data_IF_333127989863
#
_entry.id   IF_333127989863
#
_cell.length_a   1.000
_cell.length_b   1.000
_cell.length_c   1.000
_cell.angle_alpha   90.00
_cell.angle_beta   90.00
_cell.angle_gamma   90.00
#
_symmetry.space_group_name_H-M   'P 1'
#
loop_
_entity.id
_entity.type
_entity.pdbx_description
1 polymer ?
#
# COMPACT_ATOMS: atom_id res chain seq x y z
N UNK A 1 -23.01 -12.09 -20.73
CA UNK A 1 -21.88 -12.62 -21.48
C UNK A 1 -20.87 -12.49 -20.88
N UNK A 2 -19.81 -13.35 -20.38
CA UNK A 2 -18.66 -13.71 -19.33
C UNK A 2 -17.64 -12.94 -19.90
N UNK A 3 -17.16 -11.70 -18.81
CA UNK A 3 -16.35 -10.66 -19.54
C UNK A 3 -14.97 -11.49 -19.18
N UNK A 4 -13.99 -10.96 -19.90
CA UNK A 4 -12.68 -11.52 -19.63
C UNK A 4 -11.57 -10.66 -19.00
N UNK A 5 -11.72 -8.88 -19.27
CA UNK A 5 -10.50 -8.41 -18.32
C UNK A 5 -11.83 -7.28 -18.10
N UNK A 6 -11.67 -6.71 -16.48
CA UNK A 6 -11.97 -6.04 -16.20
C UNK A 6 -10.96 -4.73 -15.81
N UNK A 7 -10.63 -3.70 -16.32
CA UNK A 7 -9.13 -2.77 -16.07
C UNK A 7 -10.40 -1.57 -15.32
N UNK A 8 -9.51 -1.87 -13.61
CA UNK A 8 -9.72 -0.51 -12.66
C UNK A 8 -9.11 0.49 -12.37
N UNK A 9 -9.24 1.94 -12.56
CA UNK A 9 -8.62 3.01 -12.13
C UNK A 9 -9.47 3.78 -11.56
N UNK A 10 -8.78 4.14 -10.46
CA UNK A 10 -8.77 4.99 -9.47
C UNK A 10 -8.62 6.39 -9.86
N UNK A 11 -9.68 7.43 -9.93
CA UNK A 11 -9.13 8.89 -10.22
C UNK A 11 -9.64 10.03 -8.93
N UNK A 12 -9.07 11.07 -8.85
CA UNK A 12 -9.23 12.03 -8.16
C UNK A 12 -8.59 13.48 -8.95
N UNK A 13 -9.30 14.44 -9.13
CA UNK A 13 -9.22 15.87 -9.27
C UNK A 13 -8.19 15.17 -11.08
N UNK A 14 -8.99 14.19 -11.93
CA UNK A 14 -8.12 14.02 -13.03
C UNK A 14 -8.68 14.27 -14.27
N UNK A 15 -9.56 15.64 -14.24
CA UNK A 15 -10.93 15.81 -15.31
C UNK A 15 -9.89 15.86 -16.80
N UNK A 16 -8.45 16.28 -16.81
CA UNK A 16 -8.04 15.76 -18.15
C UNK A 16 -7.54 15.06 -18.64
N UNK A 17 -7.54 13.99 -17.85
CA UNK A 17 -6.70 12.71 -18.33
C UNK A 17 -7.75 11.19 -18.49
N UNK A 18 -9.29 12.08 -18.46
CA UNK A 18 -10.28 10.86 -17.92
C UNK A 18 -10.39 10.43 -19.55
N UNK A 19 -11.03 11.36 -20.84
CA UNK A 19 -11.20 11.26 -22.20
C UNK A 19 -9.96 10.56 -22.60
N UNK A 20 -9.10 10.42 -22.48
CA UNK A 20 -7.47 10.15 -23.37
C UNK A 20 -7.39 8.75 -22.85
N UNK A 21 -7.66 8.24 -21.53
CA UNK A 21 -7.43 7.27 -20.53
C UNK A 21 -8.52 6.37 -21.43
N UNK A 22 -9.73 6.51 -21.14
CA UNK A 22 -10.96 6.03 -21.83
C UNK A 22 -10.53 5.78 -23.04
N UNK A 23 -10.36 6.78 -24.19
CA UNK A 23 -10.11 5.86 -25.72
C UNK A 23 -8.66 4.60 -25.87
N UNK A 24 -7.56 4.81 -25.06
CA UNK A 24 -6.54 4.53 -24.76
C UNK A 24 -6.90 3.08 -24.49
N UNK A 25 -7.55 2.80 -23.45
CA UNK A 25 -7.60 1.41 -22.90
C UNK A 25 -9.24 0.79 -23.52
N UNK A 26 -9.77 1.83 -24.36
CA UNK A 26 -10.69 1.38 -25.14
C UNK A 26 -9.69 0.79 -26.17
N UNK A 27 -9.34 1.45 -27.29
CA UNK A 27 -7.88 1.10 -28.41
C UNK A 27 -7.38 -0.20 -27.87
N UNK A 28 -6.82 -0.56 -27.08
CA UNK A 28 -6.01 -1.31 -26.74
C UNK A 28 -6.87 -2.69 -26.63
N UNK A 29 -7.79 -2.52 -25.91
CA UNK A 29 -8.86 -3.71 -25.47
C UNK A 29 -9.50 -4.14 -26.69
N UNK A 30 -10.32 -3.59 -27.59
CA UNK A 30 -9.72 -3.78 -29.08
C UNK A 30 -9.12 -4.41 -30.09
N UNK A 31 -8.18 -3.90 -29.99
CA UNK A 31 -7.02 -4.63 -30.61
C UNK A 31 -6.41 -5.74 -30.18
N UNK A 32 -7.20 -6.29 -28.87
CA UNK A 32 -6.52 -7.49 -28.48
C UNK A 32 -7.78 -8.19 -28.61
N UNK A 33 -9.01 -8.22 -28.95
CA UNK A 33 -10.20 -8.78 -29.14
C UNK A 33 -10.87 -9.84 -28.09
N UNK A 34 -10.35 -8.53 -26.98
CA UNK A 34 -10.73 -9.36 -25.74
C UNK A 34 -12.32 -8.71 -25.09
N UNK A 35 -13.33 -9.41 -24.32
CA UNK A 35 -14.29 -8.74 -24.08
C UNK A 35 -14.04 -8.36 -22.51
N UNK A 36 -14.24 -6.92 -22.36
CA UNK A 36 -13.55 -5.95 -21.41
C UNK A 36 -15.04 -5.03 -20.63
N UNK A 37 -14.65 -4.50 -19.75
CA UNK A 37 -15.29 -3.49 -19.20
C UNK A 37 -14.01 -2.70 -18.46
N UNK A 38 -14.25 -1.32 -18.45
CA UNK A 38 -13.38 -0.21 -17.63
C UNK A 38 -14.17 0.19 -16.66
N UNK A 39 -13.42 0.18 -15.19
CA UNK A 39 -14.10 1.17 -14.26
C UNK A 39 -13.45 1.99 -13.61
N UNK A 40 -14.13 3.08 -13.84
CA UNK A 40 -13.52 4.02 -13.49
C UNK A 40 -13.55 4.66 -12.26
N UNK A 41 -13.35 4.92 -10.68
CA UNK A 41 -13.70 5.11 -9.55
C UNK A 41 -13.25 6.09 -9.41
N UNK A 42 -14.08 7.27 -9.05
CA UNK A 42 -13.88 8.75 -8.48
C UNK A 42 -13.92 8.82 -7.35
N UNK A 43 -12.67 9.34 -6.79
CA UNK A 43 -12.41 9.17 -5.17
C UNK A 43 -13.28 10.57 -4.79
N UNK A 44 -14.32 10.92 -5.32
CA UNK A 44 -14.71 11.90 -4.58
C UNK A 44 -14.39 13.47 -5.11
N UNK A 45 -13.90 13.62 -6.31
CA UNK A 45 -13.04 14.39 -7.20
C UNK A 45 -14.31 15.73 -6.75
N UNK A 46 -13.00 17.34 -7.00
CA UNK A 46 -14.21 18.40 -6.38
C UNK A 46 -14.06 19.45 -7.87
N UNK A 47 -13.17 18.72 -9.20
CA UNK A 47 -13.43 19.23 -10.01
C UNK A 47 -14.41 18.49 -11.30
N UNK A 48 -14.42 18.58 -13.01
CA UNK A 48 -14.66 17.92 -13.58
C UNK A 48 -14.99 16.63 -13.92
N UNK A 49 -13.79 16.05 -13.01
CA UNK A 49 -13.64 14.22 -13.15
C UNK A 49 -14.64 13.48 -13.27
N UNK A 50 -15.78 13.64 -12.40
CA UNK A 50 -17.31 13.04 -12.36
C UNK A 50 -17.63 13.03 -13.52
N UNK A 51 -17.76 14.42 -14.41
CA UNK A 51 -18.95 14.73 -15.52
C UNK A 51 -18.24 14.07 -16.75
N UNK A 52 -16.55 14.15 -16.62
CA UNK A 52 -16.08 13.16 -17.92
C UNK A 52 -16.37 11.40 -17.80
N UNK A 53 -16.35 11.16 -16.35
CA UNK A 53 -16.40 9.53 -16.42
C UNK A 53 -17.58 9.35 -16.86
N UNK A 54 -18.78 9.94 -16.63
CA UNK A 54 -20.34 9.88 -16.56
C UNK A 54 -20.60 9.96 -18.39
N UNK A 55 -20.10 11.08 -18.59
CA UNK A 55 -19.62 11.46 -20.49
C UNK A 55 -19.27 10.07 -21.20
N UNK A 56 -18.34 9.35 -20.95
CA UNK A 56 -17.62 8.73 -21.44
C UNK A 56 -18.58 7.37 -21.43
N UNK A 57 -18.90 7.03 -20.12
CA UNK A 57 -20.14 6.01 -20.05
C UNK A 57 -21.47 6.12 -20.42
N UNK A 58 -21.69 6.72 -21.08
CA UNK A 58 -22.92 7.28 -22.14
C UNK A 58 -22.36 7.18 -23.54
N UNK A 59 -21.08 7.21 -23.61
CA UNK A 59 -20.48 7.05 -25.18
C UNK A 59 -20.08 5.47 -25.05
N UNK A 60 -19.80 4.86 -24.48
CA UNK A 60 -18.99 3.67 -24.67
C UNK A 60 -19.63 2.78 -23.35
N UNK A 61 -20.62 1.82 -23.54
CA UNK A 61 -21.46 0.98 -22.33
C UNK A 61 -19.88 -0.18 -21.40
N UNK A 62 -19.11 -0.22 -22.47
CA UNK A 62 -18.19 -0.75 -21.36
C UNK A 62 -17.33 -0.33 -20.52
N UNK A 63 -17.77 1.47 -20.26
CA UNK A 63 -17.02 2.65 -19.19
C UNK A 63 -18.50 2.55 -18.29
N UNK A 64 -17.61 1.77 -17.15
CA UNK A 64 -18.97 2.33 -16.19
C UNK A 64 -18.15 3.26 -14.94
N UNK A 65 -18.66 4.41 -14.32
CA UNK A 65 -18.00 5.19 -13.46
C UNK A 65 -18.70 4.69 -11.66
N UNK A 66 -17.79 4.45 -11.01
CA UNK A 66 -18.44 4.65 -9.20
C UNK A 66 -17.94 6.04 -8.83
N UNK A 67 -18.77 6.55 -7.89
CA UNK A 67 -18.49 7.53 -7.37
C UNK A 67 -18.32 7.32 -6.18
N UNK A 68 -17.18 7.75 -4.92
CA UNK A 68 -17.02 7.30 -3.63
C UNK A 68 -17.84 8.84 -2.94
N UNK A 69 -18.31 8.32 -2.12
CA UNK A 69 -19.46 9.23 -0.89
C UNK A 69 -18.38 10.44 -0.26
N UNK A 70 -16.97 9.90 -0.31
CA UNK A 70 -15.88 10.90 0.26
C UNK A 70 -14.55 10.34 0.09
N UNK A 71 -13.87 11.53 -0.05
CA UNK A 71 -12.12 11.06 -0.49
C UNK A 71 -11.66 10.11 0.58
N UNK A 72 -11.32 8.90 0.14
CA UNK A 72 -10.92 7.71 1.15
C UNK A 72 -9.48 7.61 0.52
N UNK A 73 -8.87 7.77 -0.18
CA UNK A 73 -7.65 7.26 -1.01
C UNK A 73 -7.47 6.50 -1.88
N UNK A 74 -6.69 6.45 -3.06
CA UNK A 74 -6.03 5.30 -3.51
C UNK A 74 -6.70 4.44 -3.88
N UNK A 75 -5.89 3.44 -2.85
CA UNK A 75 -6.37 2.23 -2.42
C UNK A 75 -8.00 1.31 -2.19
N UNK A 76 -8.49 2.31 -1.37
CA UNK A 76 -10.39 2.18 -1.18
C UNK A 76 -10.83 2.52 -2.44
N UNK A 77 -10.62 3.34 -3.49
CA UNK A 77 -11.11 3.35 -4.76
C UNK A 77 -10.72 2.44 -5.79
N UNK A 78 -9.49 1.46 -5.65
CA UNK A 78 -8.72 0.53 -6.29
C UNK A 78 -9.87 -0.61 -5.56
N UNK A 79 -10.08 -1.11 -4.56
CA UNK A 79 -10.64 -1.96 -3.66
C UNK A 79 -12.07 -2.00 -4.34
N UNK A 80 -12.84 -0.36 -4.47
CA UNK A 80 -14.60 -0.32 -4.80
C UNK A 80 -14.42 -0.87 -6.37
N UNK A 81 -13.64 -0.52 -7.34
CA UNK A 81 -13.33 -0.79 -8.46
C UNK A 81 -13.21 -2.71 -8.89
N UNK A 82 -12.34 -3.14 -7.92
CA UNK A 82 -11.99 -4.93 -8.10
C UNK A 82 -13.36 -5.63 -7.42
N UNK A 83 -14.36 -5.08 -6.20
CA UNK A 83 -15.08 -5.48 -5.82
C UNK A 83 -16.72 -5.76 -6.99
N UNK A 84 -16.58 -4.77 -8.19
CA UNK A 84 -17.57 -4.49 -8.92
C UNK A 84 -16.78 -5.13 -10.18
N UNK A 85 -15.71 -5.51 -10.63
CA UNK A 85 -15.35 -6.18 -11.45
C UNK A 85 -15.98 -7.28 -11.36
N UNK A 86 -16.40 -7.78 -13.09
CA UNK A 86 -17.35 -9.01 -13.52
C UNK A 86 -15.93 -9.97 -14.52
N UNK A 87 -14.94 -9.48 -14.85
CA UNK A 87 -13.48 -10.02 -15.57
C UNK A 87 -13.43 -11.40 -15.17
N UNK A 88 -12.68 -12.08 -15.96
CA UNK A 88 -12.10 -13.36 -15.58
C UNK A 88 -10.52 -12.93 -14.92
N UNK A 89 -10.35 -11.51 -15.13
CA UNK A 89 -8.56 -11.13 -14.94
C UNK A 89 -8.81 -9.51 -14.87
N UNK A 90 -8.32 -9.25 -13.61
CA UNK A 90 -8.72 -7.87 -13.21
C UNK A 90 -7.19 -6.80 -13.26
N UNK A 91 -7.48 -5.90 -13.85
CA UNK A 91 -5.88 -5.07 -14.41
C UNK A 91 -6.63 -3.54 -13.99
N UNK A 92 -5.48 -3.12 -12.67
CA UNK A 92 -5.13 -1.99 -11.78
C UNK A 92 -4.43 -1.02 -12.76
N UNK A 93 -4.59 0.34 -12.91
CA UNK A 93 -3.98 1.24 -13.66
C UNK A 93 -4.51 2.05 -12.68
N UNK A 94 -3.47 3.56 -13.02
CA UNK A 94 -3.82 4.81 -12.64
C UNK A 94 -4.15 5.73 -14.07
N UNK A 95 -4.94 6.96 -13.30
CA UNK A 95 -5.56 7.41 -14.58
C UNK A 95 -4.69 8.62 -14.92
N UNK A 96 -3.46 8.46 -14.09
CA UNK A 96 -2.30 9.97 -14.36
C UNK A 96 -1.91 9.43 -15.96
N UNK A 97 -2.01 8.66 -16.64
CA UNK A 97 -1.54 8.00 -17.95
C UNK A 97 -0.27 8.03 -17.33
N UNK A 98 0.73 7.74 -16.53
CA UNK A 98 1.93 7.37 -16.44
C UNK A 98 2.22 5.90 -16.80
N UNK A 99 1.86 5.27 -16.53
CA UNK A 99 1.81 3.55 -16.87
C UNK A 99 1.48 3.59 -18.55
N UNK A 100 2.41 2.52 -18.81
CA UNK A 100 1.96 2.57 -20.58
C UNK A 100 1.29 1.27 -21.17
N UNK A 101 -0.30 1.86 -21.29
CA UNK A 101 -1.43 1.00 -21.95
C UNK A 101 -0.94 0.13 -22.93
N UNK A 102 -0.04 0.35 -23.45
CA UNK A 102 0.77 -0.80 -24.53
C UNK A 102 1.18 -1.71 -23.98
N UNK A 103 1.71 -1.86 -22.15
CA UNK A 103 2.11 -3.21 -21.81
C UNK A 103 0.97 -4.21 -21.53
N UNK A 104 -0.43 -4.05 -21.62
CA UNK A 104 -1.91 -4.01 -21.13
C UNK A 104 -1.80 -5.87 -22.05
N UNK A 105 -1.31 -5.58 -23.20
CA UNK A 105 -1.18 -7.39 -24.11
C UNK A 105 -0.10 -7.94 -23.47
N UNK A 106 0.84 -7.51 -23.12
CA UNK A 106 1.72 -8.36 -22.49
C UNK A 106 1.80 -9.03 -21.38
N UNK A 107 1.08 -8.01 -20.34
CA UNK A 107 0.16 -8.88 -18.99
C UNK A 107 -0.57 -9.70 -19.21
N UNK A 108 -1.29 -9.66 -20.39
CA UNK A 108 -2.54 -10.66 -20.74
C UNK A 108 -1.80 -12.04 -21.43
N UNK A 109 -0.77 -11.71 -22.15
CA UNK A 109 0.05 -12.89 -22.46
C UNK A 109 0.83 -13.88 -21.97
N UNK A 110 1.17 -13.82 -20.40
CA UNK A 110 1.92 -13.33 -19.68
C UNK A 110 0.96 -14.00 -18.32
N UNK A 111 -0.35 -13.85 -18.39
CA UNK A 111 -1.57 -14.14 -17.31
C UNK A 111 -1.34 -15.59 -17.05
N UNK A 112 -1.33 -16.44 -17.23
CA UNK A 112 -1.72 -17.58 -16.83
C UNK A 112 -0.17 -18.25 -15.83
N UNK A 113 0.86 -17.42 -16.33
CA UNK A 113 2.30 -18.20 -15.51
C UNK A 113 1.97 -18.19 -14.03
N UNK A 114 1.51 -17.37 -13.27
CA UNK A 114 1.08 -17.18 -12.07
C UNK A 114 -0.17 -16.53 -11.89
N UNK A 115 -1.05 -16.20 -12.52
CA UNK A 115 -2.51 -15.53 -12.08
C UNK A 115 -1.95 -14.00 -11.86
N UNK A 116 -1.06 -13.64 -11.74
CA UNK A 116 -0.73 -12.67 -10.87
C UNK A 116 0.62 -11.80 -12.15
N UNK A 117 -0.06 -10.87 -12.63
CA UNK A 117 1.58 -9.93 -13.59
C UNK A 117 1.29 -8.55 -12.98
N UNK A 118 2.55 -7.95 -12.43
CA UNK A 118 3.25 -7.03 -12.04
C UNK A 118 3.77 -5.94 -13.08
N UNK A 119 3.59 -4.61 -12.63
CA UNK A 119 4.34 -3.39 -14.03
C UNK A 119 5.33 -3.06 -12.37
N UNK A 120 6.98 -3.36 -12.76
CA UNK A 120 7.86 -2.69 -12.41
C UNK A 120 8.55 -1.64 -13.11
N UNK A 121 8.79 -0.56 -12.08
CA UNK A 121 9.03 0.93 -12.93
C UNK A 121 10.63 0.53 -13.05
N UNK A 122 10.92 0.93 -14.11
CA UNK A 122 12.64 1.20 -13.90
C UNK A 122 13.35 2.29 -13.03
N UNK A 123 13.80 2.65 -12.18
CA UNK A 123 14.44 3.80 -11.66
C UNK A 123 16.17 4.84 -12.27
N UNK A 124 15.48 5.29 -13.23
CA UNK A 124 16.49 6.07 -14.31
C UNK A 124 17.04 7.39 -13.14
N UNK A 125 18.18 7.20 -12.65
CA UNK A 125 18.89 8.33 -12.10
C UNK A 125 18.66 8.36 -11.00
N UNK A 126 18.41 7.80 -10.11
CA UNK A 126 18.46 7.71 -8.59
C UNK A 126 19.73 8.33 -7.69
N UNK A 127 19.54 9.35 -7.06
CA UNK A 127 21.28 9.53 -6.45
C UNK A 127 21.60 8.37 -5.77
N UNK A 128 22.83 7.88 -5.26
CA UNK A 128 23.58 7.07 -4.72
C UNK A 128 23.10 6.81 -3.02
N UNK A 129 22.92 7.93 -3.25
CA UNK A 129 22.32 7.85 -1.29
C UNK A 129 20.92 7.88 -1.35
N UNK A 130 19.73 8.17 -2.21
CA UNK A 130 18.38 7.56 -2.14
C UNK A 130 18.72 5.87 -2.20
N UNK A 131 19.22 5.76 -3.06
CA UNK A 131 19.13 4.21 -3.86
C UNK A 131 20.28 3.34 -2.50
N UNK A 132 20.76 4.05 -1.86
CA UNK A 132 20.99 3.33 -0.43
C UNK A 132 20.47 3.43 0.79
N UNK A 133 19.73 4.41 0.53
CA UNK A 133 18.84 4.03 1.55
C UNK A 133 17.47 3.68 1.59
N UNK A 134 17.26 3.31 0.28
CA UNK A 134 15.90 2.80 -0.34
C UNK A 134 16.16 1.13 0.21
N UNK A 135 17.62 0.41 -0.20
CA UNK A 135 18.43 -0.53 -0.19
C UNK A 135 17.86 -1.53 1.28
N UNK A 136 19.24 -0.26 2.51
CA UNK A 136 18.71 -0.59 3.74
C UNK A 136 17.46 -0.39 3.74
N UNK A 137 16.32 0.44 3.46
CA UNK A 137 14.94 0.08 4.35
C UNK A 137 14.27 -1.23 3.90
N UNK A 138 14.30 -1.63 2.36
CA UNK A 138 13.81 -2.72 1.87
C UNK A 138 14.56 -3.98 3.17
N UNK A 139 15.39 -4.03 3.03
CA UNK A 139 16.70 -4.81 3.47
C UNK A 139 16.24 -4.88 5.17
N UNK A 140 15.85 -4.07 5.61
CA UNK A 140 15.39 -3.84 7.07
C UNK A 140 13.76 -4.62 6.92
N UNK A 141 13.26 -3.85 6.19
CA UNK A 141 11.96 -3.98 6.37
C UNK A 141 11.63 -6.22 5.83
N UNK A 142 12.26 -6.49 5.16
CA UNK A 142 12.59 -7.63 4.81
C UNK A 142 13.01 -8.57 6.19
N UNK A 143 13.88 -8.25 6.87
CA UNK A 143 14.62 -9.06 8.09
C UNK A 143 13.07 -8.94 9.14
N UNK A 144 12.57 -7.80 9.21
CA UNK A 144 11.64 -7.43 10.04
C UNK A 144 10.52 -8.55 9.88
N UNK A 145 9.92 -8.24 8.32
CA UNK A 145 8.23 -8.98 8.11
C UNK A 145 8.60 -10.04 7.65
N UNK A 146 9.64 -11.10 7.32
CA UNK A 146 10.00 -12.35 6.69
C UNK A 146 9.58 -12.35 5.63
N UNK A 147 9.11 -11.18 4.94
CA UNK A 147 7.91 -11.27 3.55
C UNK A 147 9.26 -10.40 2.37
N UNK A 148 9.44 -11.24 1.37
CA UNK A 148 10.60 -10.66 0.37
C UNK A 148 9.57 -9.60 -0.82
N UNK A 149 9.12 -8.30 -0.18
CA UNK A 149 8.35 -7.36 -0.83
C UNK A 149 9.41 -6.99 -2.45
N UNK A 150 8.71 -6.60 -3.33
CA UNK A 150 9.29 -6.48 -4.79
C UNK A 150 9.50 -4.59 -4.69
N UNK A 151 10.80 -4.61 -4.72
CA UNK A 151 10.83 -2.32 -5.02
C UNK A 151 10.17 -2.64 -6.35
N UNK A 152 9.66 -1.35 -6.53
CA UNK A 152 9.30 -0.31 -7.24
C UNK A 152 8.00 -1.04 -8.23
N UNK A 153 7.46 -2.04 -7.38
CA UNK A 153 6.22 -2.79 -8.04
C UNK A 153 4.76 -1.30 -6.95
N UNK A 154 4.08 -1.08 -8.01
CA UNK A 154 3.16 0.14 -7.82
C UNK A 154 1.83 -0.98 -7.92
N UNK A 155 1.07 -0.34 -8.29
CA UNK A 155 -0.78 -0.62 -8.18
C UNK A 155 -0.90 -1.26 -9.68
N UNK A 156 0.28 -0.94 -10.80
CA UNK A 156 -0.21 -1.62 -12.15
C UNK A 156 -0.03 -2.99 -11.81
N UNK A 157 -1.17 -3.60 -12.10
CA UNK A 157 -1.22 -4.88 -12.02
C UNK A 157 -2.33 -5.60 -12.45
N UNK A 158 -1.74 -7.01 -12.99
CA UNK A 158 -3.39 -7.85 -13.72
C UNK A 158 -3.31 -9.04 -12.76
N UNK A 159 -4.35 -9.15 -12.49
CA UNK A 159 -4.93 -10.24 -11.14
C UNK A 159 -6.01 -11.35 -11.57
N UNK A 160 -5.61 -12.82 -11.41
CA UNK A 160 -7.16 -13.63 -11.98
C UNK A 160 -8.06 -13.19 -10.88
N UNK A 161 -9.36 -12.80 -10.97
CA UNK A 161 -10.43 -12.90 -10.55
C UNK A 161 -10.55 -13.40 -9.00
N UNK A 162 -10.34 -15.08 -9.28
CA UNK A 162 -10.38 -15.49 -7.66
C UNK A 162 -8.97 -15.42 -6.51
N UNK A 163 -7.95 -14.86 -7.27
CA UNK A 163 -6.86 -14.52 -6.43
C UNK A 163 -7.23 -13.53 -5.95
N UNK A 164 -8.16 -12.17 -6.55
CA UNK A 164 -8.23 -11.13 -6.02
C UNK A 164 -9.25 -11.03 -5.08
N UNK A 165 -10.11 -12.06 -5.25
CA UNK A 165 -11.29 -11.96 -4.14
C UNK A 165 -10.93 -12.82 -3.08
N UNK A 166 -9.98 -13.58 -3.02
CA UNK A 166 -9.08 -14.17 -2.01
C UNK A 166 -8.23 -13.04 -1.15
N UNK A 167 -7.71 -12.12 -1.59
CA UNK A 167 -6.88 -11.23 -0.97
C UNK A 167 -7.90 -10.09 -0.72
N UNK A 168 -9.11 -9.69 -1.25
CA UNK A 168 -9.88 -8.61 -0.85
C UNK A 168 -10.88 -9.23 0.16
N UNK A 169 -10.95 -10.86 0.43
CA UNK A 169 -11.49 -11.18 1.96
C UNK A 169 -10.43 -11.48 2.76
N UNK A 170 -9.29 -10.77 2.53
CA UNK A 170 -8.19 -10.97 3.88
C UNK A 170 -8.96 -9.30 4.89
N UNK A 171 -8.36 -10.12 5.96
CA UNK A 171 -8.65 -9.13 7.41
C UNK A 171 -8.09 -8.43 7.53
N UNK A 172 -7.15 -8.03 6.82
CA UNK A 172 -5.65 -7.30 7.06
C UNK A 172 -5.85 -5.74 5.99
N UNK A 173 -5.08 -4.79 6.05
CA UNK A 173 -5.28 -3.58 5.54
C UNK A 173 -4.80 -3.86 4.25
N UNK A 174 -5.47 -3.66 2.81
CA UNK A 174 -5.13 -4.24 1.39
C UNK A 174 -4.70 -3.70 0.65
N UNK A 175 -3.22 -3.71 0.98
CA UNK A 175 -2.02 -3.57 0.19
C UNK A 175 -1.69 -4.36 -0.41
N UNK A 176 -1.87 -4.15 -1.96
CA UNK A 176 -2.32 -6.01 -2.91
C UNK A 176 -0.26 -6.44 -2.60
N UNK A 177 0.54 -5.31 -3.10
CA UNK A 177 2.00 -5.17 -2.93
C UNK A 177 3.01 -6.03 -1.49
N UNK A 178 1.62 -6.03 -0.24
CA UNK A 178 2.49 -6.76 0.84
C UNK A 178 1.53 -8.16 0.87
N UNK A 179 0.13 -8.04 0.32
CA UNK A 179 -0.73 -9.17 0.48
C UNK A 179 -0.49 -10.34 -0.41
N UNK A 180 -0.13 -10.24 -1.86
CA UNK A 180 0.23 -11.14 -2.73
C UNK A 180 1.58 -11.91 -2.13
N UNK A 181 2.50 -11.09 -1.73
CA UNK A 181 3.84 -12.20 -0.95
C UNK A 181 3.31 -12.70 0.11
N UNK A 182 3.05 -12.03 0.88
CA UNK A 182 2.34 -12.63 2.36
C UNK A 182 1.45 -13.94 2.47
N UNK A 183 0.58 -13.98 1.00
CA UNK A 183 -0.07 -15.32 1.46
C UNK A 183 0.44 -16.15 0.37
N UNK A 184 1.35 -15.40 -0.31
CA UNK A 184 2.63 -16.57 -0.85
C UNK A 184 2.16 -17.01 -2.19
N UNK A 185 1.53 -15.64 -3.22
CA UNK A 185 1.81 -15.82 -4.32
C UNK A 185 2.17 -15.24 -5.14
N UNK A 186 3.11 -16.18 -5.95
CA UNK A 186 4.15 -15.41 -7.29
C UNK A 186 3.54 -14.36 -8.16
N UNK A 187 4.44 -13.96 -8.36
CA UNK A 187 3.99 -12.50 -9.59
C UNK A 187 5.23 -12.75 -10.52
N UNK A 188 4.75 -12.57 -12.10
CA UNK A 188 5.78 -12.42 -13.72
C UNK A 188 5.82 -10.99 -13.37
N UNK A 189 6.84 -10.35 -13.16
CA UNK A 189 7.61 -9.48 -13.52
C UNK A 189 7.50 -8.87 -15.03
N UNK A 190 6.80 -7.44 -15.23
CA UNK A 190 6.91 -6.77 -16.65
C UNK A 190 7.75 -5.60 -16.03
N UNK A 191 9.25 -5.04 -16.78
CA UNK A 191 10.20 -3.92 -15.94
C UNK A 191 9.50 -2.95 -17.08
N UNK A 192 8.96 -1.45 -16.91
CA UNK A 192 8.80 -0.35 -17.48
C UNK A 192 9.35 0.95 -17.34
N UNK A 193 9.38 1.89 -18.52
CA UNK A 193 9.51 3.16 -18.21
C UNK A 193 8.69 3.93 -17.82
N UNK A 194 8.73 4.38 -17.00
CA UNK A 194 7.90 5.61 -16.41
C UNK A 194 7.53 6.66 -17.72
N UNK A 195 6.51 7.45 -18.03
CA UNK A 195 6.73 8.23 -18.76
C UNK A 195 6.92 9.44 -18.07
N UNK A 196 7.46 10.67 -17.84
CA UNK A 196 7.90 11.93 -17.53
C UNK A 196 6.27 12.35 -17.39
N UNK A 197 6.01 13.03 -15.99
CA UNK A 197 4.97 13.39 -15.47
C UNK A 197 4.83 14.88 -16.21
N UNK A 198 3.84 15.35 -17.15
CA UNK A 198 3.77 16.14 -17.89
C UNK A 198 2.94 17.75 -17.09
N UNK A 199 2.77 17.18 -15.75
CA UNK A 199 2.77 18.26 -14.83
C UNK A 199 3.19 17.69 -13.12
N UNK A 200 3.58 18.66 -12.29
CA UNK A 200 3.61 18.23 -10.77
C UNK A 200 4.74 17.53 -10.04
N UNK A 201 5.45 18.77 -9.34
CA UNK A 201 6.68 18.30 -8.50
C UNK A 201 6.37 17.29 -7.51
N UNK A 202 6.65 15.97 -7.48
CA UNK A 202 6.80 15.07 -6.11
C UNK A 202 7.26 15.46 -4.66
N UNK A 203 6.58 16.38 -4.03
CA UNK A 203 6.04 17.14 -2.69
C UNK A 203 6.77 15.87 -1.55
N UNK A 204 7.78 14.66 -1.73
CA UNK A 204 7.45 14.05 -0.64
C UNK A 204 8.34 14.61 0.68
N UNK A 205 7.42 15.42 2.00
CA UNK A 205 8.28 15.61 3.02
C UNK A 205 9.23 14.08 3.58
N UNK A 206 10.03 14.22 4.12
CA UNK A 206 10.77 13.19 5.02
C UNK A 206 9.58 12.56 6.04
N UNK A 207 8.66 13.89 6.63
CA UNK A 207 7.83 12.98 7.76
C UNK A 207 6.80 12.06 7.14
N UNK A 208 6.37 12.09 5.46
CA UNK A 208 5.71 11.60 4.93
C UNK A 208 6.35 10.07 4.21
N UNK A 209 7.34 9.97 3.99
CA UNK A 209 8.20 8.82 4.16
C UNK A 209 8.71 8.39 4.94
N UNK A 210 8.84 8.78 6.48
CA UNK A 210 8.69 7.83 7.84
C UNK A 210 7.45 7.34 8.27
N UNK A 211 6.11 8.29 8.13
CA UNK A 211 5.25 7.60 8.34
C UNK A 211 4.53 6.66 7.42
N UNK A 212 5.15 6.43 6.36
CA UNK A 212 4.96 5.56 4.83
C UNK A 212 5.75 4.33 5.60
N UNK A 213 6.82 4.75 6.07
CA UNK A 213 7.67 3.51 6.26
C UNK A 213 7.12 2.54 7.81
N UNK A 214 7.07 3.41 8.81
CA UNK A 214 6.33 2.97 10.02
C UNK A 214 5.03 2.19 9.43
N UNK A 215 4.21 2.97 8.72
CA UNK A 215 2.67 2.24 8.35
C UNK A 215 2.76 0.76 7.71
N UNK A 216 3.58 0.87 6.98
CA UNK A 216 4.00 -0.33 6.29
C UNK A 216 4.94 -1.61 7.05
N UNK A 217 5.59 -1.28 7.74
CA UNK A 217 6.36 -2.00 8.85
C UNK A 217 5.15 -2.84 9.79
N UNK A 218 4.61 -1.86 10.46
CA UNK A 218 3.82 -2.42 10.95
C UNK A 218 2.31 -3.06 10.75
N UNK A 219 1.87 -2.62 9.70
CA UNK A 219 0.88 -3.17 8.91
C UNK A 219 1.26 -4.93 8.71
N UNK A 220 2.68 -5.42 8.53
CA UNK A 220 2.75 -6.33 7.94
C UNK A 220 3.56 -7.11 8.91
N UNK A 221 3.73 -6.80 10.21
CA UNK A 221 4.30 -7.73 11.24
C UNK A 221 4.47 -6.91 12.47
N UNK A 222 3.88 -8.42 13.27
CA UNK A 222 4.35 -7.75 14.84
C UNK A 222 5.62 -7.87 15.53
N UNK A 223 6.66 -8.13 14.89
CA UNK A 223 8.10 -8.43 14.97
C UNK A 223 8.62 -7.22 15.81
N UNK A 224 8.74 -5.71 15.70
CA UNK A 224 9.22 -4.61 16.40
C UNK A 224 8.39 -4.87 17.54
N UNK A 225 6.55 -5.00 17.76
CA UNK A 225 6.79 -5.84 19.25
C UNK A 225 7.40 -6.30 20.07
N UNK A 226 7.82 -7.54 19.40
CA UNK A 226 9.04 -8.33 20.23
C UNK A 226 10.55 -7.27 20.58
N UNK A 227 11.06 -6.79 19.78
CA UNK A 227 11.92 -6.00 19.81
C UNK A 227 11.79 -5.32 21.22
N UNK A 228 10.73 -4.56 21.61
CA UNK A 228 10.61 -4.01 22.43
C UNK A 228 10.67 -5.05 24.07
N UNK A 229 10.04 -6.01 23.74
CA UNK A 229 10.52 -7.39 24.86
C UNK A 229 12.67 -7.66 25.01
N UNK A 230 12.70 -7.57 24.08
CA UNK A 230 14.30 -7.65 23.82
C UNK A 230 14.50 -6.74 24.51
N UNK A 231 14.67 -5.01 24.52
CA UNK A 231 14.97 -3.73 24.94
C UNK A 231 14.73 -4.44 26.29
N UNK A 232 13.24 -4.30 26.57
CA UNK A 232 13.30 -4.58 28.62
C UNK A 232 14.08 -5.68 29.11
N UNK A 233 14.09 -6.63 28.63
CA UNK A 233 15.27 -7.68 28.91
C UNK A 233 16.13 -7.27 29.13
N UNK A 234 17.21 -6.56 28.35
CA UNK A 234 18.47 -5.89 28.22
C UNK A 234 18.46 -4.75 29.06
N UNK A 235 17.73 -3.63 29.75
CA UNK A 235 17.53 -3.32 30.19
C UNK A 235 17.29 -3.75 32.32
N UNK A 236 16.20 -4.80 32.01
CA UNK A 236 16.28 -5.82 33.34
C UNK A 236 17.70 -6.09 33.59
N UNK A 237 18.74 -6.25 32.95
CA UNK A 237 20.22 -6.97 33.14
C UNK A 237 20.85 -5.82 33.31
N UNK A 238 20.91 -4.67 32.32
CA UNK A 238 21.58 -3.81 33.53
C UNK A 238 21.57 -3.13 34.87
N UNK A 239 19.90 -2.98 35.39
CA UNK A 239 19.33 -2.67 36.28
C UNK A 239 20.14 -3.97 37.38
N UNK A 240 19.69 -4.69 36.79
CA UNK A 240 20.39 -5.98 37.77
C UNK A 240 21.75 -5.91 38.35
N UNK A 241 22.84 -5.59 37.20
CA UNK A 241 24.15 -5.66 37.13
C UNK A 241 24.24 -4.02 38.35
N UNK A 242 23.80 -2.87 38.47
CA UNK A 242 23.62 -1.81 38.77
C UNK A 242 22.87 -2.18 40.35
N UNK A 243 22.12 -2.94 40.65
CA UNK A 243 21.38 -2.97 41.78
C UNK A 243 22.86 -3.70 42.55
N UNK A 244 23.19 -4.95 41.90
CA UNK A 244 24.43 -5.97 42.74
C UNK A 244 25.34 -4.70 43.44
N UNK A 245 26.31 -4.23 42.29
CA UNK A 245 26.95 -3.15 42.35
C UNK A 245 26.88 -1.76 43.62
N UNK A 246 25.57 -1.49 43.65
CA UNK A 246 24.62 -0.76 44.48
C UNK A 246 25.11 -1.63 46.21
N UNK A 247 24.55 -2.35 46.03
CA UNK A 247 25.08 -3.32 47.23
C UNK A 247 26.45 -3.75 47.40
N UNK A 248 27.10 -4.00 46.52
CA UNK A 248 28.81 -3.98 47.20
C UNK A 248 29.12 -2.69 47.74
N UNK A 249 29.03 -1.82 46.91
CA UNK A 249 29.31 -0.41 47.31
C UNK A 249 28.89 0.05 49.12
N UNK A 250 27.43 -0.20 48.99
CA UNK A 250 27.14 -0.01 50.25
C UNK A 250 27.51 -0.67 51.68
N UNK A 251 27.80 -1.92 51.23
CA UNK A 251 28.62 -3.16 52.16
C UNK A 251 30.03 -2.47 52.29
N UNK A 252 30.79 -1.93 51.49
CA UNK A 252 32.09 -1.88 51.30
C UNK A 252 32.72 -0.96 51.88
N UNK A 253 32.16 0.49 51.78
CA UNK A 253 32.56 1.74 51.62
C UNK A 253 31.34 3.10 52.40
N UNK A 254 30.32 2.21 52.71
CA UNK A 254 29.36 2.98 53.35
C UNK A 254 28.23 4.00 52.35
N UNK A 255 27.95 4.97 52.94
CA UNK A 255 27.03 6.10 52.05
C UNK A 255 27.93 6.27 51.01
N UNK A 256 27.63 5.28 49.64
CA UNK A 256 28.19 6.43 48.44
C UNK A 256 27.84 7.52 47.53
N UNK A 257 29.11 8.28 47.16
CA UNK A 257 28.48 9.27 46.30
C UNK A 257 28.25 9.12 45.77
N UNK A 258 26.56 8.79 45.39
CA UNK A 258 26.17 7.81 43.75
C UNK A 258 25.10 8.64 43.35
N UNK A 259 24.88 9.91 43.99
CA UNK A 259 23.21 9.85 43.62
C UNK A 259 23.22 10.65 41.78
N UNK A 260 24.82 10.97 41.34
CA UNK A 260 24.15 11.22 40.18
C UNK A 260 24.29 9.84 39.20
N UNK A 261 24.92 8.76 39.35
CA UNK A 261 24.49 7.41 39.30
C UNK A 261 23.25 6.91 39.26
N UNK A 262 22.57 7.37 40.37
CA UNK A 262 21.16 6.86 40.74
C UNK A 262 20.28 8.14 39.51
N UNK A 263 20.56 9.11 39.49
CA UNK A 263 19.59 10.06 38.44
C UNK A 263 19.59 9.18 37.23
N UNK A 264 21.07 9.10 36.69
CA UNK A 264 21.72 8.76 35.29
C UNK A 264 20.90 7.35 34.98
N UNK A 265 20.65 6.36 35.66
CA UNK A 265 19.96 4.95 35.83
C UNK A 265 18.83 5.32 35.88
N UNK A 266 17.92 6.26 36.74
CA UNK A 266 16.45 5.88 36.43
C UNK A 266 15.85 7.02 35.27
N UNK A 267 16.40 7.82 35.05
CA UNK A 267 16.45 8.33 33.87
C UNK A 267 16.43 8.03 32.26
N UNK A 268 17.59 6.42 32.27
CA UNK A 268 17.26 5.53 31.26
C UNK A 268 16.75 4.79 31.62
N UNK A 269 15.72 4.12 32.85
CA UNK A 269 15.10 3.09 33.05
C UNK A 269 13.85 3.82 32.14
N UNK A 270 13.25 5.22 32.76
CA UNK A 270 11.89 5.56 32.14
C UNK A 270 12.27 6.21 30.73
N UNK A 271 13.22 6.38 29.98
CA UNK A 271 13.71 6.30 28.57
C UNK A 271 12.90 5.19 28.16
N UNK A 272 13.54 3.94 28.36
CA UNK A 272 12.83 2.76 27.61
C UNK A 272 11.82 2.35 27.81
N UNK A 273 11.22 2.81 29.47
CA UNK A 273 9.62 2.34 29.86
C UNK A 273 8.71 2.75 28.31
N UNK A 274 9.46 4.66 28.44
CA UNK A 274 8.58 5.23 27.22
C UNK A 274 8.33 4.91 25.61
N UNK A 275 10.12 4.43 25.80
CA UNK A 275 9.93 3.77 24.16
C UNK A 275 9.22 2.46 23.74
N UNK A 276 8.95 1.81 24.79
CA UNK A 276 8.16 0.35 25.01
C UNK A 276 6.85 0.92 24.46
N UNK A 277 6.21 1.52 25.87
CA UNK A 277 5.17 2.09 25.65
C UNK A 277 5.01 2.91 24.03
N UNK A 278 5.55 3.70 23.64
CA UNK A 278 5.68 4.12 22.52
C UNK A 278 5.08 3.16 21.18
N UNK A 279 6.06 2.02 21.13
CA UNK A 279 5.41 0.66 20.61
C UNK A 279 4.22 -0.04 20.41
N UNK A 280 4.08 -0.07 21.68
CA UNK A 280 2.70 -0.33 22.54
C UNK A 280 1.62 0.51 21.48
N UNK A 281 1.38 1.74 22.16
CA UNK A 281 0.76 3.01 21.42
C UNK A 281 0.53 2.63 20.44
N UNK A 282 1.81 2.48 19.39
CA UNK A 282 1.26 2.24 17.68
C UNK A 282 0.71 1.15 17.17
N UNK A 283 0.83 0.66 17.97
CA UNK A 283 0.31 -1.06 17.86
C UNK A 283 -1.24 -1.02 18.01
N UNK A 284 -1.46 -0.90 19.58
CA UNK A 284 -2.90 -0.43 19.88
C UNK A 284 -3.33 0.45 18.74
N UNK A 285 -3.21 1.75 18.40
CA UNK A 285 -3.81 2.62 17.33
C UNK A 285 -3.53 1.84 15.93
N UNK A 286 -2.93 1.04 15.45
CA UNK A 286 -3.63 -0.22 14.58
C UNK A 286 -4.36 -0.92 14.49
N UNK A 287 -4.71 -1.55 15.97
CA UNK A 287 -5.34 -2.43 16.06
C UNK A 287 -6.99 -1.18 16.32
N UNK A 288 -7.03 -0.44 17.02
CA UNK A 288 -7.83 0.30 16.64
C UNK A 288 -8.29 0.75 15.37
N UNK A 289 -7.10 1.53 14.50
CA UNK A 289 -7.93 1.67 12.87
C UNK A 289 -8.41 0.42 12.68
N UNK A 290 -7.96 -1.00 12.61
CA UNK A 290 -8.40 -2.43 12.40
C UNK A 290 -9.91 -2.29 12.77
N UNK A 291 -10.04 -2.77 13.68
CA UNK A 291 -11.59 -2.81 14.30
C UNK A 291 -12.63 -1.58 14.09
N UNK A 292 -11.93 0.08 13.75
CA UNK A 292 -13.37 0.86 13.13
C UNK A 292 -13.28 1.15 11.71
N UNK A 293 -11.56 0.48 10.88
CA UNK A 293 -11.68 0.44 9.65
C UNK A 293 -12.45 -0.50 8.59
N UNK A 294 -13.46 -1.22 9.34
CA UNK A 294 -14.78 -1.97 8.40
C UNK A 294 -15.72 -0.57 8.24
N UNK A 295 -14.81 0.57 7.80
CA UNK A 295 -15.65 1.21 6.49
C UNK A 295 -16.26 0.74 5.59
N UNK A 296 -17.30 0.10 5.19
CA UNK A 296 -17.96 -0.08 4.05
C UNK A 296 -17.36 0.87 2.82
N UNK A 297 -17.04 0.82 2.26
CA UNK A 297 -16.58 1.72 1.14
C UNK A 297 -18.44 2.18 0.50
N UNK A 298 -18.32 3.45 0.75
CA UNK A 298 -20.01 4.33 0.90
C UNK A 298 -19.82 4.82 -0.75
N UNK A 299 -20.52 4.37 -1.64
CA UNK A 299 -21.01 4.74 -3.09
C UNK A 299 -22.18 5.93 -3.14
N UNK A 300 -21.67 6.79 -3.97
CA UNK A 300 -22.79 7.91 -3.72
C UNK A 300 -23.46 7.76 -4.87
N UNK A 301 -22.94 7.65 -6.17
CA UNK A 301 -23.33 7.52 -7.74
C UNK A 301 -22.56 5.97 -8.54
N UNK A 302 -23.37 5.73 -9.21
CA UNK A 302 -22.97 4.53 -10.45
C UNK A 302 -23.20 5.00 -11.40
N UNK A 303 -22.62 5.11 -12.75
CA UNK A 303 -23.49 5.07 -13.75
C UNK A 303 -23.92 3.76 -14.61
N UNK A 304 -25.70 3.84 -15.08
CA UNK A 304 -26.00 3.01 -15.20
C UNK A 304 -25.98 1.86 -16.16
N UNK A 305 -24.90 1.62 -16.11
CA UNK A 305 -24.46 0.43 -17.14
C UNK A 305 -23.81 -0.73 -16.02
N UNK A 306 -24.89 -0.95 -15.21
CA UNK A 306 -23.98 -2.17 -14.00
C UNK A 306 -24.85 -3.18 -14.86
N UNK A 307 -24.47 -5.02 -15.35
CA UNK A 307 -25.32 -5.75 -15.26
C UNK A 307 -25.94 -6.78 -14.11
N UNK A 308 -25.31 -6.06 -13.04
CA UNK A 308 -26.30 -6.37 -11.36
C UNK A 308 -27.29 -5.73 -10.38
N UNK A 309 -27.56 -4.70 -11.56
CA UNK A 309 -28.68 -3.66 -11.17
C UNK A 309 -30.04 -3.89 -11.65
N UNK A 310 -30.32 -5.31 -12.47
CA UNK A 310 -31.34 -6.36 -13.33
C UNK A 310 -31.61 -7.51 -12.18
#
# INVERSE_FOLDING_TARGET
>A
MKIDLSIVSPAYNEEGNIDLLCSELTRICEKMHVRYEIIIVDDSSSDGTWEMISRNSKKNPAVRGVRLLRNSGQLKAIQAGMQRANGSYILTIDSDLQHPVDLIPVFWERRNLTGIVVGQQELRNESLIKAKLSQFFYFFLRRLSGIAIQKNVGDFRLIRSDIANDLMNAKEQKILRFLVPKYGYQSEIVSFNAKQRTAGESKYSISKLLNLALTSVTSVTTRPLYLSVGIAGICAIITFFDFCYALYMWGTRGTAPGWTSLIGLVSMGLTMIFAVLGIFGIYLGQIIKMLTSSEEIRVSETTENSPRDV
#
